data_IF_059275923983
#
_entry.id   IF_059275923983
#
_cell.length_a   1.000
_cell.length_b   1.000
_cell.length_c   1.000
_cell.angle_alpha   90.00
_cell.angle_beta   90.00
_cell.angle_gamma   90.00
#
_symmetry.space_group_name_H-M   'P 1'
#
loop_
_entity.id
_entity.type
_entity.pdbx_description
1 polymer ?
#
# COMPACT_ATOMS: atom_id res chain seq x y z
N UNK A 1 9.01 13.88 -5.08
CA UNK A 1 10.05 13.66 -4.34
C UNK A 1 11.61 13.57 -5.19
N UNK A 2 12.26 14.06 -6.46
CA UNK A 2 13.20 14.03 -6.29
C UNK A 2 13.73 15.12 -5.66
N UNK A 3 12.85 16.16 -5.67
CA UNK A 3 13.99 17.46 -4.85
C UNK A 3 14.19 17.36 -3.35
N UNK A 4 12.91 17.00 -3.12
CA UNK A 4 12.65 16.43 -1.14
C UNK A 4 13.84 15.62 -1.07
N UNK A 5 13.89 14.61 -1.64
CA UNK A 5 14.77 13.55 -1.64
C UNK A 5 16.58 13.89 -1.67
N UNK A 6 16.21 14.96 -3.17
CA UNK A 6 17.91 15.68 -2.97
C UNK A 6 18.15 16.39 -1.85
N UNK A 7 17.25 17.35 -1.24
CA UNK A 7 17.35 18.47 0.16
C UNK A 7 17.50 17.81 1.04
N UNK A 8 17.02 16.60 1.55
CA UNK A 8 16.93 15.43 2.73
C UNK A 8 18.16 14.85 2.67
N UNK A 9 18.89 14.44 1.46
CA UNK A 9 19.71 13.69 1.11
C UNK A 9 21.43 14.36 1.79
N UNK A 10 20.88 15.76 0.96
CA UNK A 10 21.65 16.67 1.10
C UNK A 10 22.65 16.96 2.53
N UNK A 11 21.52 17.26 3.31
CA UNK A 11 21.39 17.98 4.67
C UNK A 11 21.54 16.53 5.35
N UNK A 12 21.27 15.12 5.11
CA UNK A 12 21.54 14.40 6.03
C UNK A 12 23.73 13.78 5.87
N UNK A 13 23.49 14.40 4.20
CA UNK A 13 25.09 14.05 4.05
C UNK A 13 26.03 15.39 5.01
N UNK A 14 25.51 16.71 5.21
CA UNK A 14 26.02 17.03 6.04
C UNK A 14 26.39 16.85 7.01
N UNK A 15 25.08 16.63 7.98
CA UNK A 15 25.10 15.58 9.75
C UNK A 15 26.00 14.88 9.89
N UNK A 16 25.88 13.49 8.75
CA UNK A 16 26.56 12.30 9.10
C UNK A 16 27.15 11.61 8.27
N UNK A 17 27.49 12.43 7.28
CA UNK A 17 28.45 11.65 5.99
C UNK A 17 28.07 10.44 5.45
N UNK A 18 28.97 10.06 5.00
CA UNK A 18 29.22 8.26 4.33
C UNK A 18 27.70 7.49 4.85
N UNK A 19 27.61 7.48 5.98
CA UNK A 19 26.89 7.05 6.55
C UNK A 19 25.02 7.00 6.42
N UNK A 20 24.67 8.49 6.00
CA UNK A 20 23.53 8.80 5.46
C UNK A 20 23.33 7.88 4.14
N UNK A 21 24.07 8.18 3.36
CA UNK A 21 23.98 7.47 1.39
C UNK A 21 23.40 5.98 1.72
N UNK A 22 24.00 5.33 2.78
CA UNK A 22 24.03 3.54 3.12
C UNK A 22 21.98 3.93 3.38
N UNK A 23 22.10 4.68 4.80
CA UNK A 23 20.88 4.48 5.23
C UNK A 23 19.74 4.84 4.22
N UNK A 24 19.65 6.02 2.99
CA UNK A 24 18.71 6.67 2.28
C UNK A 24 18.87 5.21 1.26
N UNK A 25 20.02 4.65 0.78
CA UNK A 25 20.14 3.40 -0.29
C UNK A 25 19.62 2.03 0.33
N UNK A 26 19.17 1.74 1.55
CA UNK A 26 18.53 1.03 2.04
C UNK A 26 17.18 1.27 2.37
N UNK A 27 16.90 2.60 3.13
CA UNK A 27 15.38 3.47 2.69
C UNK A 27 14.56 3.11 1.32
N UNK A 28 15.72 3.10 0.46
CA UNK A 28 14.52 3.58 -1.23
C UNK A 28 14.92 2.20 -2.11
N UNK A 29 15.54 0.94 -1.32
CA UNK A 29 15.83 -0.64 -2.00
C UNK A 29 14.35 -1.47 -1.13
N UNK A 30 14.75 -0.67 0.37
CA UNK A 30 13.03 -1.72 0.67
C UNK A 30 12.04 -0.71 0.77
N UNK A 31 11.73 0.35 -0.25
CA UNK A 31 10.42 0.87 -0.55
C UNK A 31 10.37 0.82 -1.80
N UNK A 32 10.93 0.49 -2.78
CA UNK A 32 11.02 -0.03 -4.22
C UNK A 32 10.50 -1.53 -4.28
N UNK A 33 11.22 -2.31 -3.55
CA UNK A 33 10.78 -3.51 -3.53
C UNK A 33 9.78 -4.13 -2.83
N UNK A 34 9.51 -3.35 -1.49
CA UNK A 34 8.19 -4.18 -0.70
C UNK A 34 6.81 -3.31 -1.67
N UNK A 35 6.86 -1.66 -1.74
CA UNK A 35 5.76 -1.36 -2.22
C UNK A 35 5.96 -1.70 -3.41
N UNK A 36 6.74 -1.95 -4.35
CA UNK A 36 6.05 -2.57 -5.94
C UNK A 36 5.58 -3.99 -5.90
N UNK A 37 6.36 -4.74 -4.93
CA UNK A 37 5.23 -6.20 -4.67
C UNK A 37 3.59 -5.96 -4.10
N UNK A 38 3.54 -4.86 -3.30
CA UNK A 38 2.37 -4.83 -1.94
C UNK A 38 1.25 -4.34 -3.50
N UNK A 39 1.83 -3.10 -4.32
CA UNK A 39 0.95 -3.03 -5.21
C UNK A 39 0.23 -4.09 -6.19
N UNK A 40 1.13 -4.25 -6.70
CA UNK A 40 0.81 -5.05 -7.62
C UNK A 40 -0.20 -6.55 -7.08
N UNK A 41 0.31 -7.20 -5.80
CA UNK A 41 -0.52 -8.23 -5.57
C UNK A 41 -2.10 -7.35 -5.04
N UNK A 42 -1.82 -6.22 -4.50
CA UNK A 42 -2.95 -5.18 -3.89
C UNK A 42 -3.70 -4.75 -5.54
N UNK A 43 -3.50 -5.03 -6.70
CA UNK A 43 -3.66 -4.24 -7.86
C UNK A 43 -4.92 -6.23 -8.22
N UNK A 44 -3.83 -6.95 -8.25
CA UNK A 44 -4.74 -8.40 -8.51
C UNK A 44 -5.88 -8.69 -7.26
N UNK A 45 -5.59 -8.52 -6.21
CA UNK A 45 -6.68 -8.43 -5.13
C UNK A 45 -7.92 -7.79 -5.82
N UNK A 46 -8.13 -6.21 -6.02
CA UNK A 46 -8.75 -5.62 -6.30
C UNK A 46 -9.43 -6.01 -7.31
N UNK A 47 -8.96 -6.81 -8.52
CA UNK A 47 -9.38 -7.12 -9.87
C UNK A 47 -10.15 -8.48 -9.72
N UNK A 48 -9.94 -8.90 -8.47
CA UNK A 48 -10.62 -10.49 -7.87
C UNK A 48 -11.70 -9.58 -7.02
N UNK A 49 -11.56 -9.33 -6.29
CA UNK A 49 -13.32 -8.27 -5.68
C UNK A 49 -13.70 -7.74 -6.89
N UNK A 50 -13.46 -7.03 -7.79
CA UNK A 50 -14.16 -6.40 -8.66
C UNK A 50 -15.10 -7.81 -9.37
N UNK A 51 -14.72 -8.41 -10.10
CA UNK A 51 -15.24 -9.57 -10.27
C UNK A 51 -16.28 -10.41 -9.76
N UNK A 52 -16.04 -10.61 -8.81
CA UNK A 52 -16.93 -11.25 -7.49
C UNK A 52 -18.27 -10.13 -7.17
N UNK A 53 -17.68 -9.22 -7.13
CA UNK A 53 -18.86 -8.20 -7.18
C UNK A 53 -19.64 -7.86 -8.12
N UNK A 54 -19.38 -7.90 -9.16
CA UNK A 54 -20.16 -7.99 -10.26
C UNK A 54 -20.66 -9.40 -10.22
N UNK A 55 -20.73 -9.78 -10.15
CA UNK A 55 -21.34 -11.86 -10.40
C UNK A 55 -22.28 -11.82 -9.52
N UNK A 56 -22.03 -11.30 -7.98
CA UNK A 56 -23.39 -10.82 -7.54
C UNK A 56 -24.31 -9.87 -7.59
N UNK A 57 -23.77 -8.57 -8.67
CA UNK A 57 -24.60 -7.67 -8.93
C UNK A 57 -25.81 -8.33 -10.00
N UNK A 58 -24.59 -9.27 -10.90
CA UNK A 58 -25.88 -9.76 -12.20
C UNK A 58 -26.88 -10.47 -11.43
N UNK A 59 -26.52 -11.74 -10.51
CA UNK A 59 -27.02 -12.38 -10.03
C UNK A 59 -28.42 -12.11 -9.58
N UNK A 60 -28.54 -10.81 -8.64
CA UNK A 60 -29.20 -10.11 -7.95
C UNK A 60 -30.31 -9.37 -8.95
N UNK A 61 -29.66 -8.55 -9.92
CA UNK A 61 -30.42 -8.15 -10.87
C UNK A 61 -31.46 -9.05 -11.78
N UNK A 62 -31.13 -10.46 -11.89
CA UNK A 62 -31.83 -11.74 -12.37
C UNK A 62 -32.65 -11.96 -11.65
N UNK A 63 -32.47 -11.91 -10.41
CA UNK A 63 -33.65 -12.22 -9.22
C UNK A 63 -34.55 -11.12 -9.44
N UNK A 64 -34.06 -10.11 -9.39
CA UNK A 64 -34.92 -8.74 -9.51
C UNK A 64 -36.04 -8.97 -10.93
N UNK A 65 -35.32 -9.03 -12.06
CA UNK A 65 -36.19 -9.52 -12.69
C UNK A 65 -37.16 -10.40 -13.19
N UNK A 66 -36.99 -11.75 -12.42
CA UNK A 66 -37.54 -12.56 -12.08
C UNK A 66 -38.43 -12.81 -10.99
N UNK A 67 -38.64 -11.71 -10.26
CA UNK A 67 -39.24 -11.93 -9.13
C UNK A 67 -40.88 -12.14 -8.32
N UNK A 68 -41.41 -11.95 -9.66
CA UNK A 68 -43.18 -12.48 -9.29
C UNK A 68 -43.06 -14.19 -9.69
N UNK A 69 -42.19 -14.60 -10.20
CA UNK A 69 -42.06 -16.21 -10.24
C UNK A 69 -41.61 -16.59 -9.00
N UNK A 70 -40.51 -15.70 -8.15
CA UNK A 70 -39.76 -16.31 -6.89
C UNK A 70 -40.96 -16.77 -5.95
N UNK A 71 -41.94 -14.86 -5.74
CA UNK A 71 -43.05 -15.23 -4.91
C UNK A 71 -44.46 -16.26 -4.96
N UNK A 72 -44.28 -16.71 -6.50
CA UNK A 72 -45.39 -17.61 -6.86
C UNK A 72 -45.49 -18.65 -6.44
N UNK A 73 -44.26 -19.23 -5.89
CA UNK A 73 -43.38 -20.50 -5.92
C UNK A 73 -42.92 -20.81 -4.19
N UNK A 74 -42.97 -19.22 -3.69
CA UNK A 74 -42.68 -18.99 -2.34
C UNK A 74 -40.63 -19.54 -2.29
N UNK A 75 -39.86 -19.01 -3.48
CA UNK A 75 -38.74 -19.37 -3.72
C UNK A 75 -37.85 -18.50 -2.85
N UNK A 76 -38.25 -17.82 -2.27
CA UNK A 76 -37.62 -16.54 -1.51
C UNK A 76 -36.21 -17.38 -0.19
N UNK A 77 -36.28 -17.91 0.40
CA UNK A 77 -35.76 -18.54 1.17
C UNK A 77 -34.47 -19.73 0.48
N UNK A 78 -34.84 -20.77 -0.56
CA UNK A 78 -33.54 -20.88 -1.49
C UNK A 78 -32.77 -20.39 -2.07
N UNK A 79 -33.63 -18.80 -2.52
CA UNK A 79 -32.47 -18.09 -3.17
C UNK A 79 -31.72 -17.13 -2.29
N UNK A 80 -32.54 -16.93 -1.45
CA UNK A 80 -31.35 -16.32 -0.16
C UNK A 80 -30.32 -17.10 0.11
N UNK A 81 -30.43 -18.18 0.78
CA UNK A 81 -29.09 -18.93 0.95
C UNK A 81 -28.26 -19.35 -0.64
N UNK A 82 -28.85 -18.98 -1.79
CA UNK A 82 -27.91 -18.86 -2.78
C UNK A 82 -27.40 -17.80 -3.11
N UNK A 83 -27.55 -16.52 -2.47
CA UNK A 83 -27.00 -15.67 -2.64
C UNK A 83 -26.19 -15.16 -1.38
N UNK A 84 -26.41 -15.54 -0.04
CA UNK A 84 -25.60 -15.65 1.27
C UNK A 84 -24.09 -16.48 0.84
N UNK A 85 -25.23 -17.81 0.31
CA UNK A 85 -22.97 -18.05 -0.41
C UNK A 85 -22.16 -17.29 -1.54
N UNK A 86 -22.97 -17.03 -1.88
CA UNK A 86 -22.34 -16.09 -2.79
C UNK A 86 -21.07 -14.90 -2.23
N UNK A 87 -22.49 -14.42 -1.63
CA UNK A 87 -21.46 -13.31 -0.57
C UNK A 87 -20.79 -13.60 0.71
N UNK A 88 -20.51 -15.12 1.21
CA UNK A 88 -19.70 -15.48 2.15
C UNK A 88 -18.30 -15.88 0.99
N UNK A 89 -18.12 -16.66 0.03
CA UNK A 89 -17.48 -16.12 -1.00
C UNK A 89 -17.03 -14.33 -1.15
N UNK A 90 -17.21 -14.02 -1.72
CA UNK A 90 -17.20 -12.33 -1.93
C UNK A 90 -16.46 -12.09 -0.18
N UNK A 91 -16.98 -12.03 0.82
CA UNK A 91 -16.24 -11.81 1.65
C UNK A 91 -14.93 -12.19 2.40
N UNK A 92 -14.77 -13.69 2.34
CA UNK A 92 -13.42 -14.09 2.33
C UNK A 92 -12.24 -13.47 1.20
N UNK A 93 -12.32 -12.85 0.15
CA UNK A 93 -11.21 -12.08 -0.42
C UNK A 93 -11.21 -11.05 -0.27
N UNK A 94 -12.60 -10.27 0.28
CA UNK A 94 -12.49 -9.18 0.97
C UNK A 94 -11.73 -9.45 2.21
N UNK A 95 -11.90 -9.30 2.87
CA UNK A 95 -10.93 -10.19 4.41
C UNK A 95 -9.77 -10.47 4.36
N UNK A 96 -8.95 -11.34 3.40
CA UNK A 96 -7.86 -11.35 2.97
C UNK A 96 -7.40 -9.98 2.15
N UNK A 97 -8.20 -9.38 1.50
CA UNK A 97 -7.21 -7.64 1.21
C UNK A 97 -6.98 -7.03 2.38
N UNK A 98 -7.78 -7.09 3.32
CA UNK A 98 -8.19 -6.27 4.44
C UNK A 98 -7.35 -6.78 5.68
N UNK A 99 -7.00 -7.89 5.52
CA UNK A 99 -5.38 -8.49 5.95
C UNK A 99 -4.15 -7.99 5.54
N UNK A 100 -4.02 -8.08 4.27
CA UNK A 100 -3.23 -7.61 3.42
C UNK A 100 -2.82 -6.41 3.63
N UNK A 101 -4.01 -5.03 3.64
CA UNK A 101 -3.94 -3.85 3.79
C UNK A 101 -3.38 -3.35 5.09
N UNK A 102 -3.78 -4.57 6.03
CA UNK A 102 -3.31 -4.22 7.79
C UNK A 102 -1.97 -4.15 7.66
N UNK A 103 -1.23 -5.44 6.93
CA UNK A 103 -0.02 -5.66 7.09
C UNK A 103 0.91 -4.61 6.16
N UNK A 104 0.61 -4.47 5.06
CA UNK A 104 1.05 -3.37 4.32
C UNK A 104 1.47 -1.90 5.35
N UNK A 105 0.44 -1.61 5.99
CA UNK A 105 0.57 -0.66 7.09
C UNK A 105 1.07 -0.59 7.88
N UNK A 106 1.47 -2.21 8.71
CA UNK A 106 2.50 -1.96 10.00
C UNK A 106 4.07 -2.53 9.10
N UNK A 107 4.05 -2.79 7.78
CA UNK A 107 5.48 -2.70 7.18
C UNK A 107 5.27 -1.34 7.08
N UNK A 108 5.26 -0.35 6.44
CA UNK A 108 5.52 1.01 6.27
C UNK A 108 6.13 1.47 7.73
N UNK A 109 5.05 1.81 8.76
CA UNK A 109 5.30 2.38 10.01
C UNK A 109 6.67 1.35 10.63
N UNK A 110 7.11 0.38 10.32
CA UNK A 110 8.53 -0.89 10.75
C UNK A 110 9.35 -0.41 10.15
N UNK A 111 9.39 0.16 8.70
CA UNK A 111 10.70 0.61 7.49
C UNK A 111 10.99 1.78 8.48
N UNK A 112 10.11 2.70 8.64
CA UNK A 112 11.18 3.57 9.06
C UNK A 112 12.24 3.63 10.35
N UNK A 113 11.80 2.50 11.35
CA UNK A 113 12.38 2.39 12.59
C UNK A 113 13.66 1.29 11.95
N UNK A 114 13.52 0.81 10.94
CA UNK A 114 14.50 -0.32 10.70
C UNK A 114 15.53 1.02 9.46
N UNK A 115 15.05 1.85 9.11
CA UNK A 115 15.91 2.76 7.94
C UNK A 115 16.78 3.30 9.51
N UNK A 116 16.07 3.86 10.36
CA UNK A 116 16.86 4.55 11.29
C UNK A 116 17.86 3.63 12.59
N UNK A 117 17.94 2.45 12.05
CA UNK A 117 18.81 1.21 13.44
C UNK A 117 19.63 0.99 11.90
N UNK A 118 19.45 0.63 10.40
CA UNK A 118 20.65 0.50 10.02
C UNK A 118 21.80 2.15 9.95
N UNK A 119 20.97 3.23 9.54
CA UNK A 119 21.44 4.46 9.62
C UNK A 119 22.12 4.52 10.94
N UNK A 120 21.84 4.49 12.05
CA UNK A 120 22.84 4.49 13.04
C UNK A 120 23.61 2.83 13.18
N UNK A 121 23.10 2.06 13.30
CA UNK A 121 24.49 0.94 13.42
C UNK A 121 25.47 1.22 12.03
N UNK A 122 25.38 1.83 11.18
CA UNK A 122 26.67 1.72 10.31
C UNK A 122 27.29 3.31 10.68
N UNK A 123 26.44 4.48 11.15
CA UNK A 123 27.34 5.45 11.74
C UNK A 123 28.39 4.90 12.73
N UNK A 124 28.21 4.29 14.01
CA UNK A 124 28.72 3.51 14.64
C UNK A 124 30.13 2.59 14.53
N UNK A 125 29.31 1.58 13.19
CA UNK A 125 30.24 0.89 12.42
C UNK A 125 31.53 1.63 12.12
N UNK A 126 31.15 2.93 11.37
CA UNK A 126 32.75 3.60 10.74
C UNK A 126 33.15 4.34 11.87
N UNK A 127 33.14 4.38 12.88
CA UNK A 127 33.75 4.75 13.85
C UNK A 127 33.41 5.59 14.56
N UNK A 128 32.11 6.19 13.76
CA UNK A 128 32.05 8.22 14.54
C UNK A 128 30.89 8.15 16.04
N UNK A 129 31.57 8.81 17.07
CA UNK A 129 30.80 8.66 18.20
C UNK A 129 29.32 9.42 17.54
N UNK A 130 27.99 8.43 18.23
CA UNK A 130 26.76 9.16 18.33
C UNK A 130 26.57 10.03 19.47
N UNK A 131 26.27 11.50 19.35
CA UNK A 131 26.10 13.00 19.98
C UNK A 131 24.44 12.39 19.83
N UNK A 132 24.16 13.31 21.20
CA UNK A 132 22.14 13.36 20.93
C UNK A 132 21.83 14.40 20.03
N UNK A 133 22.80 15.18 19.38
CA UNK A 133 22.66 16.41 18.38
C UNK A 133 22.43 15.53 16.71
N UNK A 134 23.21 14.57 16.32
CA UNK A 134 23.50 14.19 15.05
C UNK A 134 22.01 12.91 15.16
N UNK A 135 22.06 12.44 16.53
CA UNK A 135 20.94 11.11 16.73
C UNK A 135 19.23 11.76 16.19
N UNK A 136 19.24 13.04 17.30
CA UNK A 136 18.13 13.57 16.72
C UNK A 136 17.30 14.39 15.79
N UNK A 137 18.91 14.78 14.68
CA UNK A 137 18.92 15.08 13.41
C UNK A 137 18.18 14.50 12.72
N UNK A 138 18.69 12.60 12.70
CA UNK A 138 18.87 11.92 11.73
C UNK A 138 17.51 11.20 12.20
N UNK A 139 16.90 11.33 13.03
CA UNK A 139 15.24 11.06 13.63
C UNK A 139 14.46 11.55 12.74
N UNK A 140 14.58 13.02 13.04
CA UNK A 140 13.64 14.01 12.46
C UNK A 140 13.99 14.17 11.03
N UNK A 141 15.38 13.69 10.18
CA UNK A 141 14.94 14.15 8.40
C UNK A 141 14.67 12.42 8.00
N UNK A 142 15.17 10.96 8.66
CA UNK A 142 13.97 10.20 8.20
C UNK A 142 12.92 9.72 8.31
N UNK A 143 12.22 10.41 9.56
CA UNK A 143 10.86 10.51 9.07
C UNK A 143 10.13 11.42 8.33
N UNK A 144 10.99 12.94 7.99
CA UNK A 144 10.16 13.44 7.10
C UNK A 144 10.52 12.83 5.75
N UNK A 145 12.02 12.25 5.29
CA UNK A 145 11.85 11.02 4.16
C UNK A 145 10.85 10.09 3.88
N UNK A 146 10.67 9.58 5.10
CA UNK A 146 9.45 8.04 5.18
C UNK A 146 7.86 8.64 4.68
N UNK A 147 7.62 9.99 4.66
CA UNK A 147 6.22 10.15 4.57
C UNK A 147 6.19 10.36 3.30
N UNK A 148 6.91 11.23 2.87
CA UNK A 148 7.09 11.11 1.49
C UNK A 148 7.29 9.85 0.58
N UNK A 149 8.19 9.28 0.83
CA UNK A 149 8.35 8.07 -0.07
C UNK A 149 7.42 6.99 0.33
N UNK A 150 7.10 6.57 1.84
CA UNK A 150 5.75 6.02 2.04
C UNK A 150 4.09 5.89 1.59
N UNK A 151 3.87 7.61 1.50
CA UNK A 151 2.44 7.80 1.59
C UNK A 151 2.14 8.71 -0.23
N UNK A 152 3.23 9.29 -0.04
CA UNK A 152 2.98 10.89 -1.19
C UNK A 152 3.45 9.98 -2.82
N UNK A 153 4.47 9.32 -2.71
CA UNK A 153 4.54 8.22 -3.71
C UNK A 153 4.54 7.06 -4.21
N UNK A 154 3.31 6.53 -3.53
CA UNK A 154 2.65 5.00 -3.69
C UNK A 154 0.59 6.37 -4.35
N UNK A 155 0.23 7.71 -3.71
CA UNK A 155 -0.24 8.15 -4.40
C UNK A 155 -0.44 8.97 -5.76
N UNK A 156 0.88 9.45 -5.75
CA UNK A 156 1.07 9.89 -7.36
C UNK A 156 1.18 8.54 -7.86
N UNK A 157 1.45 7.77 -8.39
CA UNK A 157 1.68 6.42 -8.78
C UNK A 157 0.01 6.26 -9.35
N UNK A 158 -0.82 5.96 -8.92
CA UNK A 158 -2.07 5.62 -8.95
C UNK A 158 -2.76 6.41 -9.73
N UNK A 159 -2.61 8.04 -8.88
CA UNK A 159 -3.30 9.21 -9.54
C UNK A 159 -2.69 9.35 -11.14
N UNK A 160 -1.50 8.83 -11.25
CA UNK A 160 -0.39 9.05 -12.52
C UNK A 160 -0.98 7.59 -13.45
N UNK A 161 -0.87 6.87 -12.71
CA UNK A 161 -2.08 5.74 -13.78
C UNK A 161 -3.39 5.71 -13.83
N UNK A 162 -4.44 6.30 -13.01
CA UNK A 162 -5.55 6.43 -13.44
C UNK A 162 -5.42 7.62 -14.34
N UNK A 163 -4.99 9.13 -14.37
CA UNK A 163 -5.09 9.89 -15.36
C UNK A 163 -4.04 9.18 -17.06
N UNK A 164 -3.51 8.58 -16.65
CA UNK A 164 -3.07 7.64 -18.55
C UNK A 164 -3.67 7.07 -18.90
N UNK A 165 -4.96 6.06 -17.97
CA UNK A 165 -6.02 5.50 -18.69
C UNK A 165 -7.48 6.34 -18.99
N UNK A 166 -7.07 7.13 -18.05
CA UNK A 166 -8.69 8.85 -18.74
C UNK A 166 -8.34 9.14 -20.18
N UNK A 167 -6.55 9.28 -20.57
CA UNK A 167 -6.66 10.08 -20.98
C UNK A 167 -6.26 9.02 -22.62
N UNK A 168 -6.33 7.64 -22.65
CA UNK A 168 -6.24 6.51 -23.62
C UNK A 168 -7.87 6.25 -23.43
N UNK A 169 -8.79 6.96 -22.79
CA UNK A 169 -10.39 6.69 -23.35
C UNK A 169 -10.66 7.75 -24.21
N UNK A 170 -10.01 8.56 -23.98
CA UNK A 170 -10.58 9.91 -24.56
C UNK A 170 -9.72 10.08 -26.08
N UNK A 171 -8.85 10.18 -26.34
CA UNK A 171 -7.89 9.86 -27.22
C UNK A 171 -8.18 8.23 -28.63
#
# INVERSE_FOLDING_TARGET
MPIQLAITGYVMWLSIGVAALIGIGAMVTQTLLLQGYFSHVGGKLRAKIARKTDERVQQMTELISGIQVVKMYSWEKPFNKIVSKVRDLELKVISYASYLKGFNFSIILLSGKITLYFALTNFVLIGNTITAETAFVSVGLINALRISCAVYFPLALILAGEAAVSLDRLT
#
